data_IF_346024034617
#
_entry.id   IF_346024034617
#
_cell.length_a   1.000
_cell.length_b   1.000
_cell.length_c   1.000
_cell.angle_alpha   90.00
_cell.angle_beta   90.00
_cell.angle_gamma   90.00
#
_symmetry.space_group_name_H-M   'P 1'
#
loop_
_entity.id
_entity.type
_entity.pdbx_description
1 polymer ?
#
# COMPACT_ATOMS: atom_id res chain seq x y z
N UNK A 1 -18.98 -0.18 -15.28
CA UNK A 1 -18.33 1.22 -14.37
C UNK A 1 -18.01 0.34 -13.53
N UNK A 2 -16.72 0.42 -13.18
CA UNK A 2 -15.95 -0.47 -11.90
C UNK A 2 -16.04 0.56 -11.32
N UNK A 3 -16.92 0.82 -10.10
CA UNK A 3 -16.85 1.49 -8.75
C UNK A 3 -15.54 1.44 -8.16
N UNK A 4 -14.32 1.90 -8.21
CA UNK A 4 -13.26 1.37 -7.17
C UNK A 4 -14.05 2.13 -5.63
N UNK A 5 -14.70 1.45 -5.04
CA UNK A 5 -15.08 1.41 -3.67
C UNK A 5 -13.50 1.51 -2.78
N UNK A 6 -12.51 2.36 -2.74
CA UNK A 6 -11.33 2.61 -1.50
C UNK A 6 -11.52 1.38 -0.54
N UNK A 7 -11.35 0.26 -0.44
CA UNK A 7 -10.86 -0.21 0.34
C UNK A 7 -10.11 0.38 1.99
N UNK A 8 -10.70 0.48 2.82
CA UNK A 8 -9.75 0.84 4.30
C UNK A 8 -8.82 -0.56 4.55
N UNK A 9 -7.57 -0.15 4.61
CA UNK A 9 -6.88 -1.34 5.29
C UNK A 9 -6.47 -1.05 6.63
N UNK A 10 -6.60 -1.75 7.63
CA UNK A 10 -7.19 -1.86 9.34
C UNK A 10 -5.48 -2.17 9.21
N UNK A 11 -4.16 -1.64 9.45
CA UNK A 11 -2.68 -2.08 10.08
C UNK A 11 -3.01 -2.74 11.21
N UNK A 12 -2.21 -3.38 12.16
CA UNK A 12 -2.34 -3.76 13.77
C UNK A 12 -1.48 -2.40 13.99
N UNK A 13 -1.36 -2.26 15.58
CA UNK A 13 -0.70 -1.36 16.16
C UNK A 13 0.78 -1.29 15.98
N UNK A 14 1.23 -2.67 15.96
CA UNK A 14 2.89 -2.68 16.17
C UNK A 14 3.65 -2.58 14.65
N UNK A 15 2.66 -2.39 13.64
CA UNK A 15 3.11 -1.75 12.05
C UNK A 15 3.09 -0.24 12.06
N UNK A 16 2.83 0.43 12.89
CA UNK A 16 2.13 1.81 12.86
C UNK A 16 3.48 2.35 13.77
N UNK A 17 4.62 3.02 12.95
CA UNK A 17 5.52 3.68 13.58
C UNK A 17 5.12 4.65 14.18
N UNK A 18 6.35 5.36 15.05
CA UNK A 18 5.81 6.72 16.05
C UNK A 18 5.25 7.23 15.65
N UNK A 19 4.01 8.01 16.64
CA UNK A 19 3.01 8.98 16.18
C UNK A 19 4.08 9.97 16.10
N UNK A 20 3.68 10.38 14.65
CA UNK A 20 4.53 12.10 14.32
C UNK A 20 3.72 12.87 14.72
N UNK A 21 4.50 14.41 15.32
CA UNK A 21 3.38 15.22 15.44
C UNK A 21 2.44 15.82 14.62
N UNK A 22 1.54 15.04 14.62
CA UNK A 22 -0.32 15.41 13.66
C UNK A 22 -1.36 15.58 14.66
N UNK A 23 -2.34 16.06 14.29
CA UNK A 23 -3.45 16.76 14.36
C UNK A 23 -3.98 15.55 14.90
N UNK A 24 -4.67 15.85 16.57
CA UNK A 24 -5.85 15.05 16.88
C UNK A 24 -6.86 15.05 16.82
N UNK A 25 -8.07 14.50 16.59
CA UNK A 25 -9.21 14.35 16.90
C UNK A 25 -10.06 13.47 17.38
N UNK A 26 -11.11 14.31 18.30
CA UNK A 26 -11.81 12.94 18.93
C UNK A 26 -12.75 12.00 17.99
N UNK A 27 -13.46 11.26 18.78
CA UNK A 27 -13.87 10.19 17.79
C UNK A 27 -15.58 10.24 17.37
N UNK A 28 -15.56 11.46 18.13
CA UNK A 28 -17.10 12.13 17.96
C UNK A 28 -17.17 12.96 17.00
N UNK A 29 -16.25 14.15 16.73
CA UNK A 29 -15.96 14.77 16.40
C UNK A 29 -15.36 13.92 14.00
N UNK A 30 -14.35 12.85 14.49
CA UNK A 30 -14.12 12.16 13.28
C UNK A 30 -15.67 11.64 12.49
N UNK A 31 -16.21 11.37 13.74
CA UNK A 31 -17.85 10.40 13.27
C UNK A 31 -18.72 11.31 11.95
N UNK A 32 -18.69 13.15 12.43
CA UNK A 32 -19.49 13.81 11.99
C UNK A 32 -18.70 14.34 11.10
N UNK A 33 -17.12 14.28 10.80
CA UNK A 33 -16.75 14.93 9.58
C UNK A 33 -15.62 13.65 8.88
N UNK A 34 -15.97 12.92 8.87
CA UNK A 34 -15.09 11.64 8.53
C UNK A 34 -14.66 11.74 6.93
N UNK A 35 -15.17 11.97 5.85
CA UNK A 35 -15.13 11.63 4.49
C UNK A 35 -13.80 12.94 4.26
N UNK A 36 -14.49 14.25 4.98
CA UNK A 36 -13.43 15.21 4.69
C UNK A 36 -11.96 15.10 5.36
N UNK A 37 -11.89 14.34 6.44
CA UNK A 37 -11.10 14.30 7.14
C UNK A 37 -10.05 13.23 6.17
N UNK A 38 -10.48 12.30 5.38
CA UNK A 38 -10.09 11.20 4.52
C UNK A 38 -9.42 12.03 3.42
N UNK A 39 -10.18 13.24 2.80
CA UNK A 39 -10.01 14.02 1.64
C UNK A 39 -8.26 14.86 2.15
N UNK A 40 -8.49 15.57 3.32
CA UNK A 40 -7.58 16.29 3.87
C UNK A 40 -6.22 15.04 4.12
N UNK A 41 -6.31 14.13 4.80
CA UNK A 41 -5.55 13.47 4.88
C UNK A 41 -4.42 12.86 3.24
N UNK A 42 -5.27 12.51 2.34
CA UNK A 42 -4.61 12.09 1.07
C UNK A 42 -4.16 13.66 0.51
N UNK A 43 -4.22 14.71 0.48
CA UNK A 43 -4.36 15.87 -0.17
C UNK A 43 -3.01 16.11 0.85
N UNK A 44 -3.08 16.13 2.03
CA UNK A 44 -1.66 17.16 2.56
C UNK A 44 -1.16 16.12 2.93
N UNK A 45 -1.00 14.65 2.80
CA UNK A 45 -0.25 13.85 3.47
C UNK A 45 0.17 14.02 5.29
N UNK A 46 -0.45 14.42 5.90
CA UNK A 46 -0.03 15.14 7.33
C UNK A 46 -1.42 13.88 7.98
N UNK A 47 -0.55 12.67 8.69
CA UNK A 47 -1.54 11.98 9.27
C UNK A 47 -2.43 12.58 10.37
N UNK A 48 -3.00 11.84 10.79
CA UNK A 48 -4.42 11.90 11.93
C UNK A 48 -4.56 11.37 13.27
N UNK A 49 -4.45 11.40 14.23
CA UNK A 49 -4.94 10.75 15.70
C UNK A 49 -6.11 10.78 15.57
N UNK A 50 -7.01 9.81 15.78
CA UNK A 50 -8.11 9.52 16.27
C UNK A 50 -8.20 9.09 17.81
N UNK A 51 -9.07 10.07 18.86
CA UNK A 51 -8.76 9.49 20.03
C UNK A 51 -10.03 9.35 20.69
N UNK A 52 -10.13 8.37 21.60
CA UNK A 52 -11.95 8.14 22.25
C UNK A 52 -11.44 8.03 24.02
N UNK A 53 -12.46 9.53 24.53
CA UNK A 53 -11.91 9.64 26.09
C UNK A 53 -10.87 9.86 26.14
N UNK A 54 -9.70 10.78 25.45
CA UNK A 54 -8.43 11.03 25.74
C UNK A 54 -7.60 10.21 25.47
N UNK A 55 -7.97 8.91 25.25
CA UNK A 55 -6.97 7.73 24.62
C UNK A 55 -6.98 7.49 23.03
N UNK A 56 -5.67 7.88 22.20
CA UNK A 56 -5.41 7.37 21.10
C UNK A 56 -6.02 5.52 20.87
N UNK A 57 -6.74 5.74 19.52
CA UNK A 57 -7.89 4.57 19.41
C UNK A 57 -7.37 4.06 18.36
N UNK A 58 -7.21 5.03 17.19
CA UNK A 58 -6.71 4.71 15.40
C UNK A 58 -5.90 6.13 15.01
N UNK A 59 -5.71 5.69 13.95
CA UNK A 59 -4.27 6.73 13.23
C UNK A 59 -4.94 6.62 11.90
N UNK A 60 -5.17 7.65 11.33
CA UNK A 60 -5.34 7.98 9.72
C UNK A 60 -3.99 8.22 8.91
N UNK A 61 -3.47 7.41 8.22
CA UNK A 61 -2.27 7.89 6.85
C UNK A 61 -2.86 8.14 5.91
N UNK A 62 -2.08 8.47 4.71
CA UNK A 62 -2.19 8.49 3.65
C UNK A 62 -1.79 7.36 3.07
N UNK A 63 -2.53 6.79 1.92
CA UNK A 63 -1.97 5.40 1.09
C UNK A 63 -1.51 5.89 0.37
N UNK A 64 -0.27 5.26 0.59
CA UNK A 64 1.20 4.88 -0.64
C UNK A 64 0.54 4.94 -1.83
N UNK A 65 0.65 5.77 -3.14
CA UNK A 65 0.38 5.03 -4.73
C UNK A 65 1.24 3.64 -4.55
N UNK A 66 0.87 2.65 -5.53
CA UNK A 66 0.82 1.28 -5.71
C UNK A 66 2.65 1.84 -6.63
N UNK A 67 3.33 1.24 -6.79
CA UNK A 67 4.61 1.62 -6.71
C UNK A 67 4.55 1.33 -8.41
N UNK A 68 5.33 2.06 -9.21
CA UNK A 68 5.26 1.93 -10.15
C UNK A 68 5.76 0.94 -11.04
N UNK A 69 4.69 -0.02 -12.16
CA UNK A 69 5.43 -0.73 -12.47
C UNK A 69 6.94 -1.12 -13.35
N UNK A 70 7.44 -0.19 -13.94
CA UNK A 70 8.64 0.36 -14.09
C UNK A 70 9.56 0.24 -13.41
N UNK A 71 10.70 -1.28 -13.11
CA UNK A 71 11.38 -0.84 -12.33
C UNK A 71 11.53 -2.34 -11.55
N UNK A 72 9.89 -2.79 -11.87
CA UNK A 72 9.38 -4.19 -10.71
C UNK A 72 9.97 -5.21 -10.66
N UNK A 73 10.79 -5.55 -11.94
CA UNK A 73 11.13 -6.61 -12.41
C UNK A 73 13.29 -6.30 -12.47
N UNK A 74 13.55 -5.26 -11.96
CA UNK A 74 14.95 -4.43 -12.27
C UNK A 74 15.49 -5.43 -11.05
N UNK A 75 16.67 -6.37 -11.83
CA UNK A 75 17.52 -7.65 -11.29
C UNK A 75 17.15 -9.19 -11.20
N UNK A 76 15.71 -9.43 -11.89
CA UNK A 76 15.13 -10.56 -11.79
C UNK A 76 15.64 -11.19 -13.03
N UNK A 77 15.78 -10.40 -14.32
CA UNK A 77 16.13 -10.71 -15.49
C UNK A 77 17.90 -11.69 -15.21
N UNK A 78 17.75 -12.72 -15.35
CA UNK A 78 19.29 -13.76 -15.30
C UNK A 78 19.39 -13.87 -16.77
N UNK A 79 20.82 -13.90 -17.15
CA UNK A 79 21.61 -14.23 -17.88
C UNK A 79 21.48 -16.09 -18.35
N UNK A 80 20.79 -15.90 -19.50
CA UNK A 80 21.14 -17.71 -20.33
C UNK A 80 22.30 -17.67 -21.11
N UNK A 81 23.25 -18.71 -20.98
CA UNK A 81 24.09 -18.72 -22.11
C UNK A 81 23.38 -18.69 -23.42
N UNK A 82 24.40 -19.72 -24.09
CA UNK A 82 23.50 -19.91 -25.91
C UNK A 82 22.23 -20.31 -25.77
N UNK A 83 21.26 -19.80 -26.21
CA UNK A 83 19.84 -20.25 -26.27
C UNK A 83 19.62 -21.28 -27.43
N UNK A 84 20.70 -21.00 -28.04
CA UNK A 84 20.49 -21.37 -29.33
C UNK A 84 21.50 -23.06 -29.78
N UNK A 85 22.07 -23.22 -28.69
CA UNK A 85 23.14 -24.59 -28.60
C UNK A 85 22.17 -25.49 -29.30
N UNK A 86 23.06 -26.23 -29.49
CA UNK A 86 22.23 -27.93 -29.47
C UNK A 86 21.93 -28.45 -28.44
N UNK A 87 20.76 -29.46 -28.11
CA UNK A 87 21.22 -29.95 -27.13
C UNK A 87 20.91 -31.34 -27.08
N UNK A 88 21.48 -32.15 -26.20
CA UNK A 88 21.42 -33.67 -27.00
C UNK A 88 20.35 -34.32 -26.26
N UNK A 89 19.69 -34.28 -26.99
CA UNK A 89 18.22 -34.67 -26.59
C UNK A 89 17.44 -34.89 -27.87
N UNK A 90 16.64 -36.67 -27.85
CA UNK A 90 16.20 -36.98 -29.00
C UNK A 90 14.63 -36.12 -29.25
N UNK A 91 14.49 -35.42 -30.26
CA UNK A 91 13.64 -34.93 -30.42
C UNK A 91 12.23 -35.60 -30.69
N UNK A 92 11.45 -36.12 -29.70
CA UNK A 92 10.47 -37.20 -29.75
C UNK A 92 9.35 -37.42 -31.14
N UNK A 93 9.27 -35.65 -31.69
CA UNK A 93 8.27 -35.52 -32.99
C UNK A 93 8.97 -36.16 -33.94
N UNK A 94 9.83 -37.22 -33.79
CA UNK A 94 10.57 -38.12 -34.93
C UNK A 94 11.00 -39.81 -34.97
N UNK A 95 10.12 -39.83 -33.19
CA UNK A 95 9.64 -41.32 -33.14
C UNK A 95 8.13 -42.02 -33.97
#
# INVERSE_FOLDING_TARGET
MVGDHGGVTIVPASQVGPAPDGAEIGAGRFKAVCLQVLDEVAATRRPVTITKRGRPVARLVPVDPPAPPFGALAGTVGEYGDLVAPVDDEWDALR
#
